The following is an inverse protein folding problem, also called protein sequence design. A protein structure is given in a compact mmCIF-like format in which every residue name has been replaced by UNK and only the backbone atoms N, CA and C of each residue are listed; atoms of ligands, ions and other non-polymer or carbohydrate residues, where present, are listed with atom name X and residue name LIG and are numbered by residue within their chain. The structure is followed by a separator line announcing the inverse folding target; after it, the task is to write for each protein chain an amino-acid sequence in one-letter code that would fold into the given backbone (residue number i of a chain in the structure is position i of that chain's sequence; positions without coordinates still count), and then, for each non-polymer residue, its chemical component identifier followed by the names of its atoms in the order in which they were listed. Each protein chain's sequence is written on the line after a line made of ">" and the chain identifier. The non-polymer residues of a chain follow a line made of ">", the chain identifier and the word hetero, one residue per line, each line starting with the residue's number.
data_IF_681426464872
#
_entry.id   IF_681426464872
#
_cell.length_a   1.000
_cell.length_b   1.000
_cell.length_c   1.000
_cell.angle_alpha   90.00
_cell.angle_beta   90.00
_cell.angle_gamma   90.00
#
_symmetry.space_group_name_H-M   'P 1'
#
loop_
_entity.id
_entity.type
_entity.pdbx_description
1 polymer ?
#
# COMPACT_ATOMS: atom_id res chain seq x y z
N UNK A 1 9.22 17.09 -1.98
CA UNK A 1 10.14 15.33 -1.63
C UNK A 1 10.70 15.31 -0.63
N UNK A 2 10.44 14.58 0.54
CA UNK A 2 11.21 14.45 1.66
C UNK A 2 12.53 13.39 1.15
N UNK A 3 13.60 14.31 1.45
CA UNK A 3 15.18 14.09 1.53
C UNK A 3 15.15 12.74 1.89
N UNK A 4 14.66 11.83 2.73
CA UNK A 4 15.10 10.40 2.78
C UNK A 4 14.09 9.43 1.83
N UNK A 5 12.86 10.02 1.48
CA UNK A 5 12.26 9.18 0.30
C UNK A 5 13.13 9.86 -1.25
N UNK A 6 14.23 10.54 -1.28
CA UNK A 6 15.09 11.29 -2.70
C UNK A 6 16.36 10.09 -2.31
N UNK A 7 17.18 9.94 -1.20
CA UNK A 7 18.12 9.73 -0.91
C UNK A 7 18.15 7.89 -0.94
N UNK A 8 16.65 7.33 -0.30
CA UNK A 8 16.37 6.28 -0.64
C UNK A 8 16.35 6.02 -2.16
N UNK A 9 15.45 6.41 -3.20
CA UNK A 9 15.63 6.21 -4.41
C UNK A 9 17.01 6.16 -5.32
N UNK A 10 17.99 7.76 -4.94
CA UNK A 10 18.82 7.49 -5.88
C UNK A 10 19.68 5.93 -5.44
N UNK A 11 19.80 5.79 -3.96
CA UNK A 11 20.21 4.60 -3.43
C UNK A 11 20.06 3.30 -3.92
N UNK A 12 18.74 3.14 -4.84
CA UNK A 12 18.39 1.97 -5.15
C UNK A 12 19.39 2.30 -6.57
N UNK A 13 18.88 3.22 -7.08
CA UNK A 13 19.04 3.39 -8.68
C UNK A 13 20.64 2.91 -9.18
N UNK A 14 21.53 3.68 -7.68
CA UNK A 14 22.73 3.14 -8.01
C UNK A 14 23.24 1.88 -7.33
N UNK A 15 22.43 0.80 -6.84
CA UNK A 15 23.00 -0.29 -6.29
C UNK A 15 23.19 -1.51 -7.80
N UNK A 16 24.12 -2.33 -7.31
CA UNK A 16 24.05 -3.19 -8.12
C UNK A 16 23.37 -4.32 -8.24
N UNK A 17 22.60 -4.83 -7.40
CA UNK A 17 21.50 -5.76 -6.77
C UNK A 17 20.51 -5.54 -5.92
N UNK A 18 19.31 -5.97 -6.75
CA UNK A 18 18.52 -5.44 -5.44
C UNK A 18 17.65 -6.33 -4.52
N UNK A 19 17.56 -5.77 -3.52
CA UNK A 19 16.98 -7.13 -2.33
C UNK A 19 15.88 -6.68 -1.84
N UNK A 20 14.54 -7.57 -2.84
CA UNK A 20 13.39 -7.03 -2.56
C UNK A 20 12.65 -7.17 -1.24
N UNK A 21 13.61 -7.89 -0.10
CA UNK A 21 13.09 -7.91 1.05
C UNK A 21 13.24 -6.53 2.14
N UNK A 22 14.46 -6.23 1.80
CA UNK A 22 15.16 -5.10 2.52
C UNK A 22 14.39 -3.63 1.98
N UNK A 23 14.38 -3.75 0.38
CA UNK A 23 13.15 -2.62 -0.33
C UNK A 23 12.09 -2.45 0.16
N UNK A 24 11.26 -3.52 0.72
CA UNK A 24 9.89 -3.85 1.29
C UNK A 24 9.89 -3.08 2.64
N UNK A 25 10.78 -3.77 3.40
CA UNK A 25 10.63 -3.01 4.52
C UNK A 25 11.23 -1.68 4.49
N UNK A 26 12.15 -1.20 3.97
CA UNK A 26 12.70 0.76 3.86
C UNK A 26 11.35 1.16 3.23
N UNK A 27 10.29 0.65 2.33
CA UNK A 27 9.28 1.49 1.50
C UNK A 27 8.38 1.83 2.77
N UNK A 28 8.06 0.59 3.79
CA UNK A 28 7.00 0.84 5.04
C UNK A 28 7.86 1.59 5.63
N UNK A 29 8.88 1.61 5.97
CA UNK A 29 9.27 2.12 7.43
C UNK A 29 9.12 3.96 6.62
N UNK A 30 9.72 4.63 5.57
CA UNK A 30 9.60 5.45 5.13
C UNK A 30 7.61 6.10 4.46
N UNK A 31 7.00 4.85 4.31
CA UNK A 31 5.85 5.50 3.79
C UNK A 31 4.73 6.04 5.24
N UNK A 32 5.31 5.59 6.67
CA UNK A 32 4.84 5.45 7.71
C UNK A 32 4.99 7.24 8.25
N UNK A 33 6.33 7.21 7.53
CA UNK A 33 7.15 8.39 8.06
C UNK A 33 6.74 10.07 7.25
N UNK A 34 6.38 9.84 5.99
CA UNK A 34 5.80 11.10 5.30
C UNK A 34 4.85 11.81 5.56
N UNK A 35 4.40 12.67 5.52
CA UNK A 35 3.41 13.57 5.70
C UNK A 35 2.74 13.75 4.56
N UNK A 36 3.43 13.95 3.35
CA UNK A 36 2.73 14.57 2.03
C UNK A 36 2.78 13.58 1.03
N UNK A 37 1.68 13.93 0.33
CA UNK A 37 1.16 13.05 -0.78
C UNK A 37 2.31 12.44 -1.68
N UNK A 38 2.88 14.13 -2.52
CA UNK A 38 3.96 14.30 -3.56
C UNK A 38 5.28 13.06 -2.85
N UNK A 39 5.22 12.91 -1.96
CA UNK A 39 6.50 11.79 -1.29
C UNK A 39 5.91 10.37 -1.37
N UNK A 40 4.92 10.07 -0.75
CA UNK A 40 4.34 8.51 -0.46
C UNK A 40 4.01 8.48 -2.29
N UNK A 41 3.82 9.41 -3.14
CA UNK A 41 3.52 8.88 -4.61
C UNK A 41 4.97 8.50 -5.50
N UNK A 42 5.62 9.37 -4.36
CA UNK A 42 7.48 9.21 -5.39
C UNK A 42 7.94 8.05 -4.80
N UNK A 43 7.35 7.42 -3.71
CA UNK A 43 7.85 6.07 -2.88
C UNK A 43 7.58 4.98 -3.59
N UNK A 44 6.05 5.36 -3.39
CA UNK A 44 5.09 4.15 -4.31
C UNK A 44 5.58 3.54 -6.12
N UNK A 45 5.57 4.87 -6.88
CA UNK A 45 6.41 4.60 -7.76
C UNK A 45 7.82 3.96 -8.04
N UNK A 46 8.60 4.37 -7.29
CA UNK A 46 9.89 3.55 -6.79
C UNK A 46 9.76 2.12 -6.77
N UNK A 47 8.83 2.24 -5.61
CA UNK A 47 8.31 0.73 -5.04
C UNK A 47 8.34 -0.21 -5.96
N UNK A 48 7.10 -0.18 -6.81
CA UNK A 48 6.36 -0.70 -8.06
C UNK A 48 7.70 -1.03 -9.06
N UNK A 49 8.36 0.06 -9.53
CA UNK A 49 9.44 -0.55 -10.70
C UNK A 49 10.50 -1.02 -9.92
N UNK A 50 11.04 -1.13 -8.84
CA UNK A 50 11.72 -2.07 -8.04
C UNK A 50 11.08 -3.45 -7.83
N UNK A 51 10.09 -3.11 -7.34
CA UNK A 51 9.66 -5.03 -7.22
C UNK A 51 9.41 -5.77 -8.98
N UNK A 52 8.79 -4.76 -9.50
CA UNK A 52 8.79 -5.48 -11.02
C UNK A 52 10.57 -5.98 -11.52
N UNK A 53 11.55 -4.95 -11.56
CA UNK A 53 13.14 -5.64 -11.59
C UNK A 53 13.15 -6.94 -10.67
N UNK A 54 13.05 -7.12 -9.19
CA UNK A 54 12.86 -8.43 -8.62
C UNK A 54 12.06 -9.47 -8.50
N UNK A 55 10.99 -9.01 -9.28
CA UNK A 55 10.52 -10.36 -9.90
C UNK A 55 11.10 -10.84 -11.41
N UNK A 56 11.43 -10.11 -12.35
CA UNK A 56 11.89 -10.45 -13.36
C UNK A 56 13.34 -11.17 -13.24
N UNK A 57 14.49 -11.07 -11.93
CA UNK A 57 15.40 -11.36 -11.77
C UNK A 57 15.23 -12.30 -11.30
N UNK A 58 14.18 -12.86 -9.76
CA UNK A 58 13.73 -14.08 -9.39
C UNK A 58 13.18 -15.02 -10.76
N UNK A 59 12.27 -14.36 -11.71
CA UNK A 59 11.84 -15.22 -12.68
C UNK A 59 13.45 -15.92 -13.72
N UNK A 60 14.27 -15.14 -13.86
CA UNK A 60 15.47 -15.87 -14.43
C UNK A 60 16.24 -16.68 -14.19
N UNK A 61 16.41 -16.51 -12.68
CA UNK A 61 16.76 -17.41 -11.62
C UNK A 61 16.11 -18.43 -10.92
N UNK A 62 14.83 -18.74 -11.75
CA UNK A 62 14.17 -19.64 -10.89
C UNK A 62 13.66 -19.67 -9.79
N UNK A 63 13.48 -18.55 -9.31
CA UNK A 63 13.06 -18.40 -7.88
C UNK A 63 11.13 -18.46 -7.60
N UNK A 64 10.78 -18.59 -6.53
CA UNK A 64 9.74 -18.12 -6.05
C UNK A 64 9.26 -16.93 -6.94
N UNK A 65 8.27 -16.10 -7.76
CA UNK A 65 7.99 -15.63 -8.96
C UNK A 65 6.01 -15.20 -8.00
N UNK A 66 5.68 -16.15 -7.73
CA UNK A 66 3.82 -16.31 -7.00
C UNK A 66 4.17 -15.43 -5.56
N UNK A 67 4.89 -16.04 -4.74
CA UNK A 67 4.70 -15.53 -3.20
C UNK A 67 5.77 -14.24 -3.49
N UNK A 68 6.78 -13.81 -4.59
CA UNK A 68 6.70 -12.54 -4.62
C UNK A 68 5.58 -11.28 -5.19
N UNK A 69 5.00 -11.75 -5.68
CA UNK A 69 3.49 -11.27 -6.24
C UNK A 69 2.42 -11.23 -5.26
N UNK A 70 1.91 -12.08 -4.58
CA UNK A 70 1.24 -11.73 -3.55
C UNK A 70 1.53 -10.96 -2.33
N UNK A 71 3.28 -11.15 -2.22
CA UNK A 71 3.49 -9.70 -1.01
C UNK A 71 3.37 -8.78 -1.69
N UNK A 72 3.78 -8.26 -2.98
CA UNK A 72 3.59 -6.89 -3.47
C UNK A 72 1.98 -6.44 -3.61
N UNK A 73 1.47 -7.11 -4.05
CA UNK A 73 -0.12 -7.03 -3.89
C UNK A 73 -0.69 -6.93 -2.61
N UNK A 74 -0.31 -7.80 -1.51
CA UNK A 74 -0.28 -7.37 -0.28
C UNK A 74 -0.29 -6.04 0.35
N UNK A 75 1.21 -5.44 -0.12
CA UNK A 75 2.33 -4.20 0.48
C UNK A 75 1.32 -2.62 -0.79
N UNK A 76 0.38 -3.32 -1.50
CA UNK A 76 0.30 -1.94 -2.28
C UNK A 76 -1.52 -1.51 -2.10
N UNK A 77 -2.03 -2.75 -1.46
CA UNK A 77 -2.99 -2.99 -0.70
C UNK A 77 -2.71 -2.01 0.44
N UNK A 78 -2.40 -2.76 1.24
CA UNK A 78 -2.16 -1.95 2.78
C UNK A 78 -1.80 -0.45 2.78
N UNK A 79 -1.12 -0.27 1.66
CA UNK A 79 -0.45 1.18 1.53
C UNK A 79 -1.62 2.24 1.32
N UNK A 80 -2.64 1.92 0.11
CA UNK A 80 -4.16 2.24 0.16
C UNK A 80 -4.73 2.44 1.60
N UNK A 81 -4.87 1.78 1.79
CA UNK A 81 -5.88 1.68 3.78
C UNK A 81 -5.44 2.66 4.31
N UNK A 82 -3.75 2.25 4.59
CA UNK A 82 -3.07 3.85 5.69
C UNK A 82 -3.24 5.01 5.25
N UNK A 83 -2.89 5.41 3.53
CA UNK A 83 -3.30 6.78 2.76
C UNK A 83 -4.72 7.12 3.17
N UNK A 84 -5.83 6.03 2.98
CA UNK A 84 -7.06 6.59 3.56
C UNK A 84 -7.40 6.72 5.04
N UNK A 85 -6.10 6.08 5.88
CA UNK A 85 -6.70 6.06 7.01
C UNK A 85 -7.14 7.93 7.89
N UNK A 86 -7.90 7.93 8.76
CA UNK A 86 -8.00 9.17 9.47
C UNK A 86 -7.18 9.00 10.93
N UNK A 87 -6.71 10.24 11.97
CA UNK A 87 -6.57 10.15 12.65
C UNK A 87 -7.33 9.04 14.10
N UNK A 88 -8.16 9.02 13.90
CA UNK A 88 -8.77 7.62 14.63
C UNK A 88 -8.47 6.53 14.12
N UNK A 89 -7.94 6.18 12.97
CA UNK A 89 -7.32 4.84 12.48
C UNK A 89 -8.74 4.32 11.94
N UNK A 90 -9.80 5.13 11.09
CA UNK A 90 -11.07 4.87 10.39
C UNK A 90 -10.64 4.84 8.70
N UNK A 91 -10.64 4.40 8.09
CA UNK A 91 -10.95 4.36 6.42
C UNK A 91 -11.63 4.99 6.03
N UNK A 92 -11.50 6.42 5.41
CA UNK A 92 -12.44 7.08 4.57
C UNK A 92 -12.63 6.49 3.47
N UNK A 93 -13.66 6.03 2.94
CA UNK A 93 -13.89 5.55 2.05
C UNK A 93 -13.84 6.14 1.19
N UNK A 94 -14.08 7.71 0.31
CA UNK A 94 -13.93 8.10 -0.68
C UNK A 94 -12.46 8.79 -0.86
N UNK A 95 -12.05 8.80 0.31
CA UNK A 95 -10.31 8.83 0.13
C UNK A 95 -9.43 7.75 -0.44
N UNK A 96 -10.04 6.60 0.04
CA UNK A 96 -9.68 5.19 -0.08
C UNK A 96 -9.97 5.06 -1.73
N UNK A 97 -11.47 5.05 -1.89
CA UNK A 97 -11.57 5.34 -3.63
C UNK A 97 -10.78 6.22 -4.18
N UNK A 98 -9.91 7.46 -4.21
CA UNK A 98 -9.22 8.50 -4.75
C UNK A 98 -8.13 7.74 -4.95
N UNK A 99 -7.24 7.29 -3.79
CA UNK A 99 -6.08 6.35 -4.02
C UNK A 99 -6.22 5.19 -4.57
N UNK A 100 -6.96 4.68 -4.48
CA UNK A 100 -6.78 3.18 -5.72
C UNK A 100 -7.08 3.63 -6.70
N UNK A 101 -7.97 4.70 -7.45
CA UNK A 101 -8.23 5.41 -8.89
C UNK A 101 -6.84 6.20 -9.39
N UNK A 102 -5.88 6.44 -8.55
CA UNK A 102 -4.95 7.31 -8.67
C UNK A 102 -3.99 6.08 -8.82
N UNK A 103 -3.65 5.05 -8.05
CA UNK A 103 -2.45 3.58 -8.34
C UNK A 103 -2.94 3.17 -9.49
N UNK A 104 -4.33 2.57 -9.90
CA UNK A 104 -4.53 2.32 -11.02
C UNK A 104 -4.75 2.75 -12.26
N UNK A 105 -4.82 4.21 -12.41
CA UNK A 105 -4.53 5.00 -13.57
C UNK A 105 -2.78 5.46 -13.58
N UNK A 106 -2.29 4.86 -12.63
CA UNK A 106 -0.49 5.31 -12.90
C UNK A 106 -0.27 3.46 -13.02
N UNK A 107 -0.71 2.63 -13.21
CA UNK A 107 -1.08 1.22 -13.40
C UNK A 107 0.32 0.30 -12.62
N UNK A 108 0.40 0.90 -11.20
CA UNK A 108 1.12 -0.01 -10.30
C UNK A 108 0.33 -0.93 -8.99
N UNK A 109 -1.25 -0.47 -9.60
CA UNK A 109 -2.20 -1.57 -9.37
C UNK A 109 -2.94 -2.16 -10.00
N UNK A 110 -3.11 -3.14 -9.99
CA UNK A 110 -4.12 -4.09 -10.70
C UNK A 110 -5.71 -3.98 -11.31
N UNK A 111 -6.33 -3.48 -11.70
CA UNK A 111 -7.86 -3.09 -12.35
C UNK A 111 -7.97 -4.56 -12.34
N UNK A 112 -7.76 -5.89 -12.12
CA UNK A 112 -8.32 -7.04 -11.53
C UNK A 112 -8.18 -7.39 -10.34
N UNK A 113 -7.07 -6.57 -9.43
CA UNK A 113 -7.08 -6.49 -7.61
C UNK A 113 -8.67 -6.61 -7.40
N UNK A 114 -10.03 -6.01 -8.09
CA UNK A 114 -11.10 -5.76 -6.98
C UNK A 114 -11.41 -6.68 -6.39
N UNK A 115 -10.86 -8.24 -6.36
CA UNK A 115 -11.41 -9.55 -5.35
C UNK A 115 -10.98 -9.10 -4.29
N UNK A 116 -9.79 -8.70 -3.82
CA UNK A 116 -8.41 -8.38 -2.97
C UNK A 116 -8.75 -6.87 -2.27
N UNK A 117 -9.37 -6.41 -2.94
CA UNK A 117 -9.99 -4.83 -2.63
C UNK A 117 -11.33 -4.98 -1.98
N UNK A 118 -11.98 -5.75 -2.17
CA UNK A 118 -13.52 -5.82 -2.35
C UNK A 118 -13.73 -6.51 -0.74
N UNK A 119 -12.58 -7.40 -0.40
CA UNK A 119 -12.79 -8.14 0.59
C UNK A 119 -11.77 -7.73 1.87
N UNK A 120 -11.46 -6.42 1.66
CA UNK A 120 -10.55 -5.90 2.62
C UNK A 120 -11.30 -4.39 2.94
N UNK A 121 -11.76 -3.95 2.10
CA UNK A 121 -13.20 -2.97 2.12
C UNK A 121 -14.62 -3.41 2.89
N UNK A 122 -14.49 -4.66 2.73
CA UNK A 122 -15.63 -5.20 3.27
C UNK A 122 -15.59 -5.23 4.68
N UNK A 123 -14.55 -6.19 5.11
CA UNK A 123 -14.06 -6.24 6.51
C UNK A 123 -14.12 -5.15 7.35
N UNK A 124 -13.50 -3.41 6.76
CA UNK A 124 -13.47 -2.30 7.00
C UNK A 124 -14.77 -1.78 7.46
N UNK A 125 -15.47 -1.68 6.30
CA UNK A 125 -16.89 -1.54 6.54
C UNK A 125 -17.69 -1.81 7.36
N UNK A 126 -18.05 -3.51 7.51
CA UNK A 126 -18.29 -4.53 8.72
C UNK A 126 -17.62 -3.83 9.99
N UNK A 127 -16.99 -3.52 9.94
CA UNK A 127 -15.91 -3.32 11.63
C UNK A 127 -16.69 -1.46 11.76
N UNK A 128 -16.59 -1.02 10.87
CA UNK A 128 -17.30 0.55 11.25
C UNK A 128 -18.92 -0.08 11.43
N UNK A 129 -19.39 -0.40 10.71
CA UNK A 129 -21.00 -1.14 11.20
C UNK A 129 -21.19 -1.44 11.98
N UNK A 130 -20.53 -2.20 12.40
CA UNK A 130 -20.71 -3.22 13.78
C UNK A 130 -20.54 -2.20 15.22
N UNK A 131 -19.21 -1.14 14.86
CA UNK A 131 -19.32 -0.24 15.91
C UNK A 131 -20.16 0.84 16.13
N UNK A 132 -20.71 1.45 14.64
CA UNK A 132 -22.07 2.26 14.47
C UNK A 132 -22.75 1.46 15.64
N UNK A 133 -23.13 0.26 15.23
CA UNK A 133 -24.06 -0.49 15.98
C UNK A 133 -24.04 -0.37 17.84
N UNK A 134 -22.99 -0.46 17.95
CA UNK A 134 -22.94 -0.47 19.49
C UNK A 134 -22.10 0.73 19.87
N UNK A 135 -22.50 1.97 19.25
CA UNK A 135 -22.31 3.22 19.46
C UNK A 135 -23.92 3.91 19.50
N UNK A 136 -25.08 3.23 18.60
CA UNK A 136 -26.00 3.63 18.16
C UNK A 136 -27.16 2.94 19.22
N UNK A 137 -26.98 1.78 19.22
CA UNK A 137 -27.50 0.48 19.89
C UNK A 137 -27.37 0.62 21.71
N UNK A 138 -26.42 1.71 22.05
CA UNK A 138 -25.98 1.61 23.77
C UNK A 138 -26.94 2.76 24.60
N UNK A 139 -27.76 3.60 23.10
CA UNK A 139 -28.42 4.63 23.41
C UNK A 139 -29.98 4.13 23.61
N UNK A 140 -30.38 2.49 24.71
CA UNK A 140 -31.93 2.56 25.29
C UNK A 140 -31.59 1.93 25.97
N UNK A 141 -30.80 2.19 27.16
CA UNK A 141 -30.85 1.93 28.66
C UNK A 141 -30.77 3.16 29.09
N UNK A 142 -31.05 4.30 29.85
CA UNK A 142 -31.28 4.85 30.89
C UNK A 142 -32.03 6.61 30.70
#
# INVERSE_FOLDING_TARGET
>A
MDERVKAFVDGLVAAATLNPGATRDRTWELFLDVDDERSRVALLAMYDAAMRVAMEHTEADGGDVEGLIGAIAADKCAFAFFEAMDDQERVDADEFQRVVRREVAAGRMGADDPAIFGEAAVTVLRTQRDELRRRCGGSAAH
#
